data_IF_566826866813
#
_entry.id   IF_566826866813
#
_cell.length_a   1.000
_cell.length_b   1.000
_cell.length_c   1.000
_cell.angle_alpha   90.00
_cell.angle_beta   90.00
_cell.angle_gamma   90.00
#
_symmetry.space_group_name_H-M   'P 1'
#
loop_
_entity.id
_entity.type
_entity.pdbx_description
1 polymer ?
#
# COMPACT_ATOMS: atom_id res chain seq x y z
N UNK A 1 0.37 3.07 -20.12
CA UNK A 1 0.72 1.90 -19.46
C UNK A 1 0.55 0.65 -20.37
N UNK A 2 1.34 -0.50 -19.59
CA UNK A 2 0.16 -1.71 -20.43
C UNK A 2 -1.17 -1.76 -19.58
N UNK A 3 -1.45 -1.88 -18.22
CA UNK A 3 -2.45 -1.73 -17.59
C UNK A 3 -3.79 -0.87 -18.27
N UNK A 4 -3.04 0.41 -18.39
CA UNK A 4 -3.86 1.72 -19.31
C UNK A 4 -4.29 1.03 -20.74
N UNK A 5 -3.76 0.42 -21.53
CA UNK A 5 -4.63 -0.27 -22.55
C UNK A 5 -5.32 -1.58 -22.39
N UNK A 6 -5.52 -2.16 -21.41
CA UNK A 6 -6.32 -3.02 -20.86
C UNK A 6 -7.35 -2.64 -20.27
N UNK A 7 -7.58 -1.50 -19.37
CA UNK A 7 -8.64 -0.74 -18.53
C UNK A 7 -9.49 0.30 -19.93
N UNK A 8 -8.50 1.18 -20.79
CA UNK A 8 -9.41 1.94 -21.44
C UNK A 8 -9.60 3.21 -20.75
N UNK A 9 -10.93 3.45 -21.37
CA UNK A 9 -11.36 4.32 -20.57
C UNK A 9 -12.18 3.82 -19.55
N UNK A 10 -12.73 3.08 -19.29
CA UNK A 10 -13.31 2.30 -17.87
C UNK A 10 -12.38 2.51 -16.54
N UNK A 11 -11.00 2.81 -16.83
CA UNK A 11 -10.43 3.24 -15.83
C UNK A 11 -9.96 1.71 -14.84
N UNK A 12 -9.24 2.03 -13.88
CA UNK A 12 -8.88 0.84 -12.85
C UNK A 12 -9.78 1.46 -11.96
N UNK A 13 -10.58 -0.21 -11.40
CA UNK A 13 -11.70 0.22 -10.27
C UNK A 13 -10.62 -0.16 -8.81
N UNK A 14 -10.23 -1.40 -8.96
CA UNK A 14 -9.67 -1.87 -7.78
C UNK A 14 -8.03 -1.94 -7.84
N UNK A 15 -6.73 -1.38 -7.01
CA UNK A 15 -5.41 -1.38 -7.10
C UNK A 15 -5.75 -2.40 -5.79
N UNK A 16 -5.13 -3.61 -5.75
CA UNK A 16 -4.75 -4.58 -4.93
C UNK A 16 -3.17 -4.97 -4.50
N UNK A 17 -2.59 -3.75 -3.67
CA UNK A 17 -1.14 -3.92 -3.34
C UNK A 17 -1.09 -5.41 -2.41
N UNK A 18 -1.11 -6.46 -3.28
CA UNK A 18 -0.45 -7.40 -2.03
C UNK A 18 0.81 -7.89 -2.25
N UNK A 19 1.71 -7.05 -2.70
CA UNK A 19 3.09 -7.58 -3.29
C UNK A 19 3.84 -7.04 -1.50
N UNK A 20 4.24 -7.71 -1.08
CA UNK A 20 5.05 -7.83 0.18
C UNK A 20 6.32 -9.11 0.04
N UNK A 21 7.45 -8.62 0.50
CA UNK A 21 8.55 -9.65 1.39
C UNK A 21 8.58 -9.62 2.61
N UNK A 22 9.21 -11.00 3.44
CA UNK A 22 9.18 -10.82 4.66
C UNK A 22 11.36 -11.25 4.90
N UNK A 23 11.90 -10.62 4.98
CA UNK A 23 13.73 -10.11 5.16
C UNK A 23 13.69 -10.53 6.56
N UNK A 24 13.69 -11.58 7.19
CA UNK A 24 14.61 -12.17 8.55
C UNK A 24 15.82 -10.97 9.37
N UNK A 25 14.91 -10.23 10.03
CA UNK A 25 15.63 -9.56 10.80
C UNK A 25 15.23 -9.44 12.37
N UNK A 26 16.47 -9.15 13.09
CA UNK A 26 16.44 -9.67 14.63
C UNK A 26 17.31 -8.56 15.33
N UNK A 27 16.78 -7.98 16.63
CA UNK A 27 17.80 -7.19 17.41
C UNK A 27 18.84 -7.73 17.69
N UNK A 28 19.34 -9.53 17.78
CA UNK A 28 20.25 -10.19 18.36
C UNK A 28 21.24 -10.13 17.39
N UNK A 29 21.12 -10.09 16.30
CA UNK A 29 22.74 -10.35 14.94
C UNK A 29 23.20 -9.10 14.41
N UNK A 30 24.13 -8.92 14.30
CA UNK A 30 25.08 -8.27 13.39
C UNK A 30 23.79 -7.27 12.65
N UNK A 31 24.16 -5.89 12.72
CA UNK A 31 23.31 -4.91 12.07
C UNK A 31 23.48 -4.95 11.19
N UNK A 32 22.64 -4.70 9.87
CA UNK A 32 22.82 -5.05 8.64
C UNK A 32 21.38 -4.20 7.91
N UNK A 33 22.24 -3.09 7.65
CA UNK A 33 21.54 -2.03 6.73
C UNK A 33 20.67 -2.04 5.62
N UNK A 34 21.26 -3.32 4.75
CA UNK A 34 20.38 -4.12 3.47
C UNK A 34 18.94 -4.70 3.94
N UNK A 35 19.19 -5.45 4.37
CA UNK A 35 18.14 -6.02 5.20
C UNK A 35 16.66 -5.97 5.14
N UNK A 36 17.00 -4.18 5.98
CA UNK A 36 15.56 -3.13 6.62
C UNK A 36 15.39 -2.73 5.08
N UNK A 37 16.94 -2.06 4.45
CA UNK A 37 16.30 -1.39 2.99
C UNK A 37 14.92 -2.40 2.25
N UNK A 38 15.97 -3.40 2.28
CA UNK A 38 14.96 -4.50 0.93
C UNK A 38 13.21 -4.49 1.81
N UNK A 39 13.15 -4.91 3.21
CA UNK A 39 11.44 -4.56 3.62
C UNK A 39 10.86 -3.69 2.84
N UNK A 40 11.45 -2.43 3.37
CA UNK A 40 10.97 -1.26 3.29
C UNK A 40 10.76 -0.57 1.83
N UNK A 41 11.38 -1.01 0.97
CA UNK A 41 11.56 -0.49 -0.58
C UNK A 41 10.57 -1.33 -1.25
N UNK A 42 9.95 -2.82 -1.03
CA UNK A 42 9.07 -3.35 -1.69
C UNK A 42 7.85 -3.10 -0.87
N UNK A 43 7.51 -3.19 0.70
CA UNK A 43 6.62 -3.30 1.56
C UNK A 43 5.88 -1.67 1.57
N UNK A 44 6.36 -0.87 1.30
CA UNK A 44 6.41 0.21 1.97
C UNK A 44 6.33 1.67 0.66
N UNK A 45 7.58 1.37 0.30
CA UNK A 45 8.45 2.99 -1.10
C UNK A 45 7.48 2.01 -2.67
N UNK A 46 7.63 1.31 -2.87
CA UNK A 46 6.86 0.25 -4.13
C UNK A 46 5.60 0.66 -3.91
N UNK A 47 4.67 0.01 -2.69
CA UNK A 47 3.37 0.06 -2.72
C UNK A 47 2.72 1.95 -3.13
N UNK A 48 3.89 2.95 -2.57
CA UNK A 48 3.56 3.99 -2.49
C UNK A 48 3.96 4.51 -4.20
N UNK A 49 4.73 4.27 -4.30
CA UNK A 49 5.22 4.79 -5.93
C UNK A 49 4.17 3.94 -6.63
N UNK A 50 3.61 2.90 -6.66
CA UNK A 50 2.35 1.86 -7.28
C UNK A 50 1.24 3.00 -7.32
N UNK A 51 0.78 3.17 -5.85
CA UNK A 51 -0.80 3.80 -5.50
C UNK A 51 -0.69 4.86 -6.84
N UNK A 52 0.75 5.88 -6.67
CA UNK A 52 0.73 7.19 -7.48
C UNK A 52 0.91 7.07 -8.52
N UNK A 53 1.27 5.75 -9.55
CA UNK A 53 1.69 5.59 -10.18
C UNK A 53 -0.28 5.77 -11.13
N UNK A 54 -1.03 4.42 -10.35
CA UNK A 54 -2.40 4.37 -11.06
C UNK A 54 -3.28 5.33 -10.77
N UNK A 55 -2.97 6.28 -10.03
CA UNK A 55 -4.28 7.14 -9.29
C UNK A 55 -4.61 7.89 -10.61
N UNK A 56 -4.26 8.03 -12.13
CA UNK A 56 -4.84 8.97 -12.64
C UNK A 56 -6.01 7.82 -13.68
N UNK A 57 -5.97 6.44 -13.27
CA UNK A 57 -7.28 5.66 -13.76
C UNK A 57 -7.26 5.39 -12.51
N UNK A 58 -7.16 4.92 -11.17
CA UNK A 58 -8.22 5.12 -10.35
C UNK A 58 -9.61 6.54 -10.11
N UNK A 59 -9.04 7.22 -10.43
CA UNK A 59 -9.71 8.43 -11.04
C UNK A 59 -10.58 8.92 -12.03
N UNK A 60 -9.68 8.11 -12.69
CA UNK A 60 -10.80 7.62 -14.03
C UNK A 60 -12.39 6.66 -13.94
N UNK A 61 -11.68 5.50 -13.03
CA UNK A 61 -12.34 4.75 -13.04
C UNK A 61 -14.05 5.41 -11.90
N UNK A 62 -13.67 6.25 -10.67
CA UNK A 62 -14.29 6.68 -10.35
C UNK A 62 -15.20 7.72 -10.74
N UNK A 63 -14.89 8.52 -11.57
CA UNK A 63 -16.05 9.49 -12.14
C UNK A 63 -16.74 9.31 -13.37
N UNK A 64 -16.53 7.73 -13.38
CA UNK A 64 -17.51 6.84 -14.42
C UNK A 64 -19.01 6.76 -13.47
N UNK A 65 -18.64 6.85 -11.85
CA UNK A 65 -19.71 6.42 -10.80
C UNK A 65 -20.57 8.01 -10.46
N UNK A 66 -21.55 8.49 -10.31
CA UNK A 66 -21.76 9.65 -10.30
C UNK A 66 -22.33 9.96 -8.79
N UNK A 67 -22.27 8.67 -7.72
CA UNK A 67 -22.42 9.09 -6.44
C UNK A 67 -20.63 9.30 -5.96
N UNK A 68 -20.77 10.06 -4.66
CA UNK A 68 -19.48 9.97 -3.98
C UNK A 68 -19.44 9.28 -2.91
N UNK A 69 -20.00 8.04 -3.34
CA UNK A 69 -20.14 6.91 -1.99
C UNK A 69 -18.46 6.35 -2.45
N UNK A 70 -18.16 5.79 -1.07
CA UNK A 70 -16.86 5.07 -0.67
C UNK A 70 -17.29 3.62 -1.54
N UNK A 71 -17.36 3.26 -2.29
CA UNK A 71 -17.55 1.51 -2.36
C UNK A 71 -16.16 1.28 -3.66
N UNK A 72 -16.04 -0.17 -3.72
CA UNK A 72 -15.41 -0.80 -4.62
C UNK A 72 -15.60 -1.08 -6.09
N UNK A 73 -16.70 -0.85 -6.22
CA UNK A 73 -17.35 -0.42 -7.23
C UNK A 73 -17.46 0.69 -7.98
N UNK A 74 -16.70 1.73 -7.37
CA UNK A 74 -16.51 2.80 -7.76
C UNK A 74 -15.11 3.24 -7.90
N UNK A 75 -14.43 3.03 -6.94
CA UNK A 75 -12.90 2.94 -6.63
C UNK A 75 -12.30 2.47 -5.61
N UNK A 76 -11.08 2.16 -5.39
CA UNK A 76 -10.55 1.40 -4.13
C UNK A 76 -8.86 0.96 -4.24
N UNK A 77 -8.22 1.39 -3.09
CA UNK A 77 -6.96 1.05 -2.93
C UNK A 77 -7.12 0.37 -2.05
N UNK A 78 -6.57 -1.26 -2.04
CA UNK A 78 -6.47 -2.31 -1.14
C UNK A 78 -5.30 -2.69 -0.86
N UNK A 79 -4.28 -2.44 0.37
CA UNK A 79 -3.24 -2.94 0.40
C UNK A 79 -3.30 -4.78 1.68
N UNK A 80 -2.81 -5.73 1.24
CA UNK A 80 -2.71 -6.72 2.31
C UNK A 80 -1.70 -6.39 3.06
N UNK A 81 -2.20 -6.08 4.34
CA UNK A 81 -1.37 -5.41 5.47
C UNK A 81 -0.82 -6.70 6.60
N UNK A 82 -0.40 -6.99 7.74
CA UNK A 82 -0.17 -7.74 8.53
C UNK A 82 -0.60 -7.54 9.96
N UNK A 83 -1.15 -8.69 11.01
CA UNK A 83 -0.81 -8.17 12.08
C UNK A 83 0.55 -7.97 13.05
N UNK A 84 1.54 -7.80 12.47
CA UNK A 84 2.54 -7.60 12.49
C UNK A 84 3.12 -6.02 12.73
N UNK A 85 2.31 -5.59 11.74
CA UNK A 85 2.18 -3.93 11.52
C UNK A 85 1.56 -3.58 12.33
N UNK A 86 0.97 -3.76 13.53
CA UNK A 86 0.41 -3.04 14.75
C UNK A 86 1.52 -3.50 15.99
N UNK A 87 1.37 -2.07 16.14
CA UNK A 87 2.35 -1.05 17.55
C UNK A 87 1.83 -2.00 18.29
N UNK A 88 0.56 -1.83 18.91
CA UNK A 88 0.06 -2.28 19.88
C UNK A 88 -0.25 -3.71 20.45
N UNK A 89 -0.25 -4.37 19.39
CA UNK A 89 -0.47 -5.83 19.28
C UNK A 89 0.95 -6.56 19.33
N UNK A 90 2.00 -5.63 19.27
CA UNK A 90 3.01 -6.70 19.41
C UNK A 90 3.69 -6.65 21.01
N UNK A 91 3.27 -8.09 21.34
CA UNK A 91 4.20 -8.92 22.93
C UNK A 91 5.36 -9.70 22.44
N UNK A 92 5.14 -9.76 21.04
CA UNK A 92 5.86 -11.17 20.67
C UNK A 92 7.62 -10.47 20.17
N UNK A 93 8.06 -9.26 20.13
CA UNK A 93 9.09 -8.93 19.63
C UNK A 93 9.46 -9.72 18.04
N UNK A 94 10.35 -9.55 17.83
CA UNK A 94 11.41 -9.91 16.77
C UNK A 94 10.68 -9.41 15.07
N UNK A 95 11.27 -9.53 13.77
CA UNK A 95 10.61 -9.40 12.55
C UNK A 95 10.94 -7.94 12.46
N UNK A 96 12.03 -7.33 13.35
CA UNK A 96 12.09 -5.32 13.42
C UNK A 96 11.59 -5.01 11.96
N UNK A 97 12.68 -5.48 11.09
CA UNK A 97 12.13 -4.57 9.27
C UNK A 97 10.99 -4.86 8.64
N UNK A 98 10.52 -5.93 8.94
CA UNK A 98 9.22 -6.53 8.23
C UNK A 98 8.01 -5.46 9.14
N UNK A 99 8.26 -5.65 10.73
CA UNK A 99 7.44 -4.87 11.27
C UNK A 99 6.90 -3.48 10.88
N UNK A 100 8.60 -2.41 11.02
CA UNK A 100 8.42 -1.69 10.73
C UNK A 100 7.86 -1.17 8.96
N UNK A 101 7.76 -2.22 8.21
CA UNK A 101 7.42 -1.96 6.79
C UNK A 101 6.03 -2.22 6.62
N UNK A 102 5.79 -2.84 7.83
CA UNK A 102 3.83 -2.78 7.83
C UNK A 102 3.15 -1.59 8.25
N UNK A 103 3.94 -1.48 9.40
CA UNK A 103 3.32 -0.14 10.09
C UNK A 103 3.32 1.23 9.37
N UNK A 104 4.36 1.02 8.38
CA UNK A 104 4.51 2.47 7.25
C UNK A 104 3.32 2.32 6.61
N UNK A 105 3.53 0.71 5.46
CA UNK A 105 2.45 0.87 4.49
C UNK A 105 1.19 0.88 5.32
N UNK A 106 0.59 0.95 6.72
CA UNK A 106 -0.81 1.46 6.89
C UNK A 106 -0.88 2.46 7.23
N UNK A 107 0.36 3.21 7.91
CA UNK A 107 0.10 4.82 8.09
C UNK A 107 0.19 5.85 6.75
N UNK A 108 0.63 4.97 5.63
CA UNK A 108 0.03 5.81 4.23
C UNK A 108 -1.03 5.62 4.06
N UNK A 109 -2.18 5.29 4.76
CA UNK A 109 -3.48 4.88 4.67
C UNK A 109 -3.92 5.89 4.44
N UNK A 110 -3.95 6.58 6.00
CA UNK A 110 -4.19 7.89 6.47
C UNK A 110 -3.76 9.23 5.59
N UNK A 111 -2.79 9.45 5.16
CA UNK A 111 -2.21 10.58 4.63
C UNK A 111 -2.73 10.21 2.80
N UNK A 112 -2.77 9.15 2.29
CA UNK A 112 -3.02 9.05 1.03
C UNK A 112 -4.49 8.97 1.02
N UNK A 113 -5.43 8.44 2.29
CA UNK A 113 -7.26 8.91 2.56
C UNK A 113 -7.45 10.07 2.49
N UNK A 114 -6.08 11.14 3.05
CA UNK A 114 -6.69 12.83 3.61
C UNK A 114 -6.51 13.22 1.79
N UNK A 115 -5.47 12.49 1.17
CA UNK A 115 -5.22 13.23 -0.45
C UNK A 115 -5.75 12.57 -1.27
N UNK A 116 -6.84 11.57 -1.19
CA UNK A 116 -7.54 11.02 -2.14
C UNK A 116 -8.81 11.51 -1.88
N UNK A 117 -9.21 11.23 -0.80
CA UNK A 117 -10.83 11.84 -0.55
C UNK A 117 -10.91 13.47 -0.47
N UNK A 118 -9.84 14.26 -1.27
CA UNK A 118 -9.96 15.53 -1.36
C UNK A 118 -10.51 15.44 -3.44
N UNK A 119 -10.27 14.33 -3.41
CA UNK A 119 -10.46 14.34 -4.90
C UNK A 119 -10.94 12.63 -5.81
N UNK A 120 -11.43 12.05 -5.14
CA UNK A 120 -12.76 11.05 -5.16
C UNK A 120 -14.03 11.37 -4.78
#
# INVERSE_FOLDING_TARGET
FQVERVVGDRGLTILLNNAGIAVSYSTYQKPNRADIIKNFDTNAAGVAVLTQTFLPLLRKAAAQVSTNEFSVNRAAILSISSEAGSIAGNTSGGMLAYRISKVISTMRYTDLQTSILSFI
#
